data_IF_171135245584
#
_entry.id   IF_171135245584
#
_cell.length_a   1.000
_cell.length_b   1.000
_cell.length_c   1.000
_cell.angle_alpha   90.00
_cell.angle_beta   90.00
_cell.angle_gamma   90.00
#
_symmetry.space_group_name_H-M   'P 1'
#
loop_
_entity.id
_entity.type
_entity.pdbx_description
1 polymer ?
#
# COMPACT_ATOMS: atom_id res chain seq x y z
N UNK A 1 -3.55 10.99 -10.15
CA UNK A 1 -3.26 11.10 -8.85
C UNK A 1 -4.82 11.28 -8.21
N UNK A 2 -5.51 10.71 -7.17
CA UNK A 2 -6.59 10.66 -6.70
C UNK A 2 -6.59 11.39 -5.39
N UNK A 3 -6.12 10.69 -4.33
CA UNK A 3 -6.29 10.38 -2.87
C UNK A 3 -5.12 11.82 -2.77
N UNK A 4 -5.38 12.86 -2.23
CA UNK A 4 -5.06 14.23 -2.33
C UNK A 4 -4.04 14.79 -0.79
N UNK A 5 -4.77 14.47 0.65
CA UNK A 5 -4.70 14.34 1.53
C UNK A 5 -4.88 13.18 2.65
N UNK A 6 -4.33 13.06 3.82
CA UNK A 6 -4.84 12.34 4.87
C UNK A 6 -4.67 13.52 5.74
N UNK A 7 -5.60 13.48 6.74
CA UNK A 7 -5.58 14.25 8.01
C UNK A 7 -6.12 13.56 8.93
N UNK A 8 -5.02 14.05 10.41
CA UNK A 8 -5.41 13.28 11.55
C UNK A 8 -6.51 13.97 12.01
N UNK A 9 -7.59 12.61 12.97
CA UNK A 9 -8.48 13.85 13.33
C UNK A 9 -8.29 13.80 14.84
N UNK A 10 -7.86 14.99 15.04
CA UNK A 10 -6.88 14.75 16.32
C UNK A 10 -7.77 15.09 17.84
N UNK A 11 -8.79 15.77 17.58
CA UNK A 11 -9.76 15.57 18.44
C UNK A 11 -10.57 14.31 18.72
N UNK A 12 -10.59 13.72 18.26
CA UNK A 12 -11.32 12.20 18.61
C UNK A 12 -10.47 11.23 19.01
N UNK A 13 -8.83 11.80 19.44
CA UNK A 13 -8.06 10.88 19.64
C UNK A 13 -8.22 10.89 21.10
N UNK A 14 -8.58 9.76 22.13
CA UNK A 14 -8.57 9.32 23.51
C UNK A 14 -7.13 10.18 24.52
N UNK A 15 -5.81 9.60 23.90
CA UNK A 15 -4.94 9.69 24.38
C UNK A 15 -3.75 9.68 23.60
N UNK A 16 -2.88 10.36 23.42
CA UNK A 16 -1.49 10.21 22.67
C UNK A 16 -0.43 9.15 22.95
N UNK A 17 -0.36 8.66 24.40
CA UNK A 17 0.34 8.02 25.13
C UNK A 17 0.44 6.58 24.77
N UNK A 18 -1.11 6.09 24.16
CA UNK A 18 -1.01 4.59 23.50
C UNK A 18 -0.90 4.57 22.23
N UNK A 19 -0.30 3.52 21.46
CA UNK A 19 -0.21 2.92 20.75
C UNK A 19 -2.12 2.99 19.78
N UNK A 20 -1.94 3.43 18.37
CA UNK A 20 -0.93 3.64 17.90
C UNK A 20 -0.83 4.88 17.80
N UNK A 21 -1.14 6.20 18.97
CA UNK A 21 -1.19 7.59 19.02
C UNK A 21 0.14 7.88 19.32
N UNK A 22 0.73 6.87 20.24
CA UNK A 22 2.50 6.96 20.74
C UNK A 22 3.33 7.08 19.64
N UNK A 23 3.52 6.73 18.64
CA UNK A 23 3.99 6.15 17.62
C UNK A 23 4.23 8.40 17.28
N UNK A 24 6.06 8.57 17.58
CA UNK A 24 6.15 9.73 17.59
C UNK A 24 5.93 10.48 15.83
N UNK A 25 5.60 9.90 14.56
CA UNK A 25 5.91 10.42 13.57
C UNK A 25 3.93 10.51 13.17
N UNK A 26 3.10 9.48 13.85
CA UNK A 26 1.57 9.74 14.43
C UNK A 26 1.42 10.92 15.24
N UNK A 27 1.57 11.08 16.36
CA UNK A 27 1.68 11.88 17.62
C UNK A 27 1.58 14.19 16.96
N UNK A 28 2.85 13.81 15.59
CA UNK A 28 3.47 14.60 15.12
C UNK A 28 2.27 15.18 13.36
N UNK A 29 1.55 14.08 13.02
CA UNK A 29 1.30 14.25 11.95
C UNK A 29 -0.14 14.77 11.75
N UNK A 30 -0.67 15.62 11.72
CA UNK A 30 -1.70 16.94 11.62
C UNK A 30 -2.36 16.45 9.90
N UNK A 31 -1.97 16.53 8.93
CA UNK A 31 -1.85 16.51 7.81
C UNK A 31 -0.69 16.01 6.89
N UNK A 32 -1.16 15.30 5.57
CA UNK A 32 0.01 14.55 4.63
C UNK A 32 -0.49 14.95 3.29
N UNK A 33 -0.51 15.40 2.18
CA UNK A 33 -0.06 16.32 1.15
C UNK A 33 0.15 15.07 0.02
N UNK A 34 -0.42 14.00 -0.67
CA UNK A 34 0.16 13.72 -2.20
C UNK A 34 0.41 14.43 -2.89
N UNK A 35 1.66 14.34 -3.56
CA UNK A 35 2.25 15.34 -5.00
C UNK A 35 2.40 14.19 -6.28
N UNK A 36 2.47 13.45 -6.09
CA UNK A 36 2.88 12.54 -7.08
C UNK A 36 2.21 10.62 -7.49
N UNK A 37 1.61 10.98 -8.79
CA UNK A 37 1.39 9.44 -8.36
C UNK A 37 1.88 8.31 -7.56
N UNK A 38 3.48 8.22 -7.34
CA UNK A 38 4.02 7.82 -6.41
C UNK A 38 4.26 8.28 -5.33
N UNK A 39 3.93 7.44 -3.97
CA UNK A 39 4.61 8.27 -3.03
C UNK A 39 4.77 7.03 -1.88
N UNK A 40 6.46 7.51 -1.68
CA UNK A 40 6.81 6.32 -0.91
C UNK A 40 6.91 7.05 1.18
N UNK A 41 6.30 6.22 1.65
CA UNK A 41 6.59 6.09 3.34
C UNK A 41 8.18 5.63 3.69
N UNK A 42 8.96 6.50 4.15
CA UNK A 42 10.29 5.58 4.47
C UNK A 42 10.53 6.39 5.91
N UNK A 43 11.24 5.29 6.46
CA UNK A 43 11.59 5.76 8.09
C UNK A 43 12.07 4.39 8.84
N UNK A 44 12.72 3.99 9.76
CA UNK A 44 12.64 2.98 10.74
C UNK A 44 11.85 1.69 11.11
N UNK A 45 11.84 0.95 11.31
CA UNK A 45 11.16 -0.16 11.87
C UNK A 45 10.48 0.38 13.23
N UNK A 46 9.03 0.27 13.56
CA UNK A 46 8.25 1.19 13.97
C UNK A 46 7.63 2.19 14.22
N UNK A 47 8.14 2.92 12.70
CA UNK A 47 8.20 4.24 12.77
C UNK A 47 6.67 4.71 12.29
N UNK A 48 5.91 4.01 12.15
CA UNK A 48 4.16 4.37 11.82
C UNK A 48 3.94 3.96 10.43
N UNK A 49 4.86 3.80 9.19
CA UNK A 49 4.82 3.58 8.04
C UNK A 49 3.43 2.50 8.04
N UNK A 50 3.29 1.13 8.34
CA UNK A 50 2.45 0.02 8.17
C UNK A 50 1.32 0.57 9.17
N UNK A 51 1.17 1.08 10.07
CA UNK A 51 0.00 1.64 10.51
C UNK A 51 -0.50 2.65 9.70
N UNK A 52 0.23 3.85 9.19
CA UNK A 52 -0.34 4.56 8.54
C UNK A 52 -1.36 4.31 6.92
N UNK A 53 0.01 3.49 6.91
CA UNK A 53 -0.67 2.62 5.36
C UNK A 53 -2.03 1.83 5.18
N UNK A 54 -1.84 1.11 6.89
CA UNK A 54 -3.31 0.47 6.78
C UNK A 54 -4.62 1.19 7.09
N UNK A 55 -4.34 2.24 7.99
CA UNK A 55 -5.37 2.82 8.19
C UNK A 55 -5.97 3.70 6.68
N UNK A 56 -5.02 4.49 6.06
CA UNK A 56 -5.38 4.59 4.49
C UNK A 56 -6.46 3.83 3.78
N UNK A 57 -5.77 2.42 4.23
CA UNK A 57 -6.40 0.74 3.18
C UNK A 57 -7.77 0.58 4.23
N UNK A 58 -8.18 0.61 5.37
CA UNK A 58 -9.18 0.56 6.23
C UNK A 58 -10.55 1.44 5.43
N UNK A 59 -9.93 2.91 5.74
CA UNK A 59 -10.89 4.42 4.58
C UNK A 59 -11.18 3.96 3.26
N UNK A 60 -10.44 3.27 2.58
CA UNK A 60 -10.89 2.76 1.32
C UNK A 60 -11.26 1.63 1.72
N UNK A 61 -11.85 0.69 2.86
CA UNK A 61 -12.45 -0.69 2.41
C UNK A 61 -11.81 -1.44 1.79
N UNK A 62 -10.43 -1.72 1.68
CA UNK A 62 -9.59 -2.85 1.24
C UNK A 62 -9.26 -3.60 2.21
N UNK A 63 -9.26 -4.90 2.09
CA UNK A 63 -9.01 -5.79 2.92
C UNK A 63 -7.29 -5.94 3.22
N UNK A 64 -7.50 -5.81 4.95
CA UNK A 64 -6.25 -5.41 5.64
C UNK A 64 -4.92 -6.44 5.38
N UNK A 65 -5.73 -8.07 5.31
CA UNK A 65 -5.12 -9.09 4.80
C UNK A 65 -4.67 -9.37 3.28
N UNK A 66 -4.72 -8.27 2.78
CA UNK A 66 -4.54 -8.40 1.27
C UNK A 66 -5.64 -8.42 0.51
N UNK A 67 -5.57 -7.55 -0.19
CA UNK A 67 -7.22 -7.72 -1.49
C UNK A 67 -7.87 -6.58 -1.35
N UNK A 68 -9.08 -6.27 -2.48
CA UNK A 68 -9.52 -5.19 -2.75
C UNK A 68 -11.07 -5.45 -2.07
N UNK A 69 -11.90 -4.45 -2.57
CA UNK A 69 -13.56 -4.57 -1.97
C UNK A 69 -13.77 -5.79 -2.19
N UNK A 70 -13.73 -6.86 -3.10
CA UNK A 70 -14.85 -7.52 -3.68
C UNK A 70 -13.98 -8.90 -3.03
N UNK A 71 -12.38 -8.97 -2.65
CA UNK A 71 -12.33 -9.84 -2.41
C UNK A 71 -13.02 -10.20 -0.53
N UNK A 72 -13.78 -10.27 -0.61
CA UNK A 72 -14.58 -10.13 1.08
C UNK A 72 -13.82 -11.78 1.61
N UNK A 73 -12.80 -11.70 2.30
CA UNK A 73 -12.02 -12.89 3.11
C UNK A 73 -13.20 -13.20 4.26
N UNK A 74 -13.34 -14.31 4.66
CA UNK A 74 -13.87 -14.28 6.00
C UNK A 74 -12.19 -14.11 6.69
N UNK A 75 -11.60 -13.58 6.51
CA UNK A 75 -10.26 -13.17 7.75
C UNK A 75 -11.07 -11.88 8.15
N UNK A 76 -11.22 -11.45 9.08
CA UNK A 76 -11.90 -10.65 9.72
C UNK A 76 -10.90 -9.59 9.57
N UNK A 77 -11.59 -8.24 9.01
CA UNK A 77 -11.19 -6.98 7.94
C UNK A 77 -10.14 -6.73 9.11
N UNK A 78 -8.74 -6.47 8.69
CA UNK A 78 -7.89 -6.15 9.98
C UNK A 78 -8.56 -5.18 10.43
N UNK A 79 -8.90 -4.90 12.04
CA UNK A 79 -9.10 -3.63 12.53
C UNK A 79 -7.86 -2.59 12.69
N UNK A 80 -7.86 -1.95 11.36
CA UNK A 80 -6.68 -0.68 11.58
C UNK A 80 -7.15 0.45 12.93
N UNK A 81 -6.09 0.39 13.93
CA UNK A 81 -6.34 1.31 15.50
C UNK A 81 -6.47 2.51 15.37
N UNK A 82 -5.91 3.28 13.84
CA UNK A 82 -5.59 4.34 13.23
C UNK A 82 -6.70 4.61 12.08
N UNK A 83 -7.93 3.82 11.39
CA UNK A 83 -8.48 4.11 10.91
C UNK A 83 -10.20 5.14 10.92
N UNK A 84 -10.13 4.91 12.04
CA UNK A 84 -11.45 5.49 12.73
C UNK A 84 -11.00 7.25 12.63
N UNK A 85 -9.52 7.59 13.22
CA UNK A 85 -8.82 8.97 12.90
C UNK A 85 -8.01 9.54 12.38
N UNK A 86 -8.32 8.92 11.02
CA UNK A 86 -7.73 9.69 10.08
C UNK A 86 -9.02 10.24 8.99
N UNK A 87 -9.03 11.05 8.06
CA UNK A 87 -9.87 11.39 6.90
C UNK A 87 -9.16 11.51 5.33
N UNK A 88 -9.80 10.79 4.97
CA UNK A 88 -9.15 10.69 2.96
C UNK A 88 -9.80 12.10 2.34
N UNK A 89 -9.12 12.95 2.08
CA UNK A 89 -9.74 13.81 0.86
C UNK A 89 -8.85 13.79 -0.77
N UNK A 90 -10.17 13.33 -1.37
CA UNK A 90 -9.94 12.41 -2.88
C UNK A 90 -10.61 14.01 -4.19
N UNK A 91 -9.61 13.51 -5.21
CA UNK A 91 -10.39 13.96 -6.19
C UNK A 91 -10.21 13.54 -7.74
N UNK A 92 -11.10 12.87 -8.75
CA UNK A 92 -12.23 12.44 -7.40
C UNK A 92 -11.79 11.12 -6.96
N UNK A 93 -12.97 11.28 -6.06
CA UNK A 93 -12.88 9.77 -5.22
C UNK A 93 -12.37 8.40 -6.21
N UNK A 94 -11.94 7.91 -5.72
CA UNK A 94 -11.31 6.55 -6.24
C UNK A 94 -11.36 5.47 -5.43
N UNK A 95 -12.11 4.10 -5.48
CA UNK A 95 -12.10 2.90 -4.36
C UNK A 95 -11.72 1.56 -4.99
N UNK A 96 -11.42 1.99 -6.25
CA UNK A 96 -10.90 0.89 -7.14
C UNK A 96 -9.50 0.69 -6.59
N UNK A 97 -9.26 -0.01 -6.36
CA UNK A 97 -7.42 -0.92 -5.77
C UNK A 97 -7.44 -2.02 -4.90
N UNK A 98 -6.62 -2.08 -4.33
CA UNK A 98 -5.67 -3.37 -3.29
C UNK A 98 -4.78 -2.99 -2.72
N UNK A 99 -4.50 -3.40 -1.36
CA UNK A 99 -3.70 -3.53 -0.65
C UNK A 99 -3.12 -4.59 -0.39
N UNK A 100 -1.74 -4.56 -0.29
CA UNK A 100 -0.52 -6.00 -0.56
C UNK A 100 0.24 -5.26 0.67
N UNK A 101 0.74 -6.84 1.68
CA UNK A 101 1.78 -7.04 2.62
C UNK A 101 2.11 -8.23 2.01
N UNK A 102 3.82 -8.00 1.65
CA UNK A 102 4.29 -9.20 1.60
C UNK A 102 4.18 -10.09 2.46
N UNK A 103 4.39 -10.47 3.35
CA UNK A 103 4.08 -10.82 4.98
C UNK A 103 2.32 -11.98 4.60
N UNK A 104 1.84 -11.27 3.72
CA UNK A 104 0.18 -12.00 3.71
C UNK A 104 -0.13 -12.45 2.60
N UNK A 105 1.06 -12.39 1.43
CA UNK A 105 0.66 -12.69 0.03
C UNK A 105 0.64 -13.96 -0.15
N UNK A 106 1.25 -14.95 1.07
CA UNK A 106 1.13 -16.38 0.85
C UNK A 106 -0.35 -17.01 0.77
N UNK A 107 -1.02 -16.01 2.01
CA UNK A 107 -1.83 -16.54 2.04
C UNK A 107 -2.86 -15.91 0.81
N UNK A 108 -3.19 -15.13 0.07
CA UNK A 108 -3.57 -14.18 -1.04
C UNK A 108 -3.50 -15.08 -1.93
N UNK A 109 -2.45 -15.77 -1.91
CA UNK A 109 -2.40 -16.89 -3.88
C UNK A 109 -2.77 -18.15 -3.40
N UNK A 110 -2.94 -18.91 -1.84
CA UNK A 110 -3.61 -19.68 -1.42
C UNK A 110 -5.36 -19.60 -2.18
N UNK A 111 -5.78 -18.60 -1.90
CA UNK A 111 -7.17 -18.01 -1.96
C UNK A 111 -7.66 -18.05 -3.17
N UNK A 112 -6.67 -17.45 -4.21
CA UNK A 112 -6.91 -17.31 -5.54
C UNK A 112 -6.99 -18.65 -6.61
N UNK A 113 -6.21 -19.30 -5.90
CA UNK A 113 -6.10 -20.74 -6.64
C UNK A 113 -7.01 -21.53 -5.96
N UNK A 114 -7.61 -21.28 -4.77
CA UNK A 114 -8.74 -22.04 -4.63
C UNK A 114 -10.27 -21.67 -5.32
N UNK A 115 -10.27 -20.63 -5.34
CA UNK A 115 -11.33 -19.87 -5.84
C UNK A 115 -11.79 -19.44 -7.45
N UNK A 116 -10.26 -18.72 -7.78
CA UNK A 116 -10.10 -18.99 -9.57
C UNK A 116 -11.16 -19.78 -10.26
N UNK A 117 -12.03 -19.16 -10.91
CA UNK A 117 -13.01 -20.40 -11.96
C UNK A 117 -12.36 -19.64 -13.42
N UNK A 118 -11.74 -18.78 -13.33
CA UNK A 118 -11.59 -17.90 -14.34
C UNK A 118 -9.91 -18.72 -15.44
N UNK A 119 -9.25 -19.14 -15.03
CA UNK A 119 -8.33 -19.80 -15.20
C UNK A 119 -6.69 -19.06 -15.32
N UNK A 120 -7.20 -18.45 -14.45
CA UNK A 120 -6.06 -17.26 -13.73
C UNK A 120 -6.02 -16.10 -14.54
N UNK A 121 -6.84 -15.98 -15.07
CA UNK A 121 -6.44 -14.66 -16.55
C UNK A 121 -6.19 -13.29 -15.85
N UNK A 122 -6.35 -12.93 -14.90
CA UNK A 122 -6.29 -11.82 -13.93
C UNK A 122 -4.97 -11.88 -13.40
N UNK A 123 -4.25 -13.25 -13.57
CA UNK A 123 -2.47 -13.93 -12.73
C UNK A 123 -1.72 -14.10 -13.84
N UNK A 124 -2.12 -13.66 -15.11
CA UNK A 124 -0.80 -14.81 -16.10
C UNK A 124 -1.55 -15.98 -16.21
N UNK A 125 -2.30 -16.94 -16.39
CA UNK A 125 -2.79 -17.88 -16.76
C UNK A 125 -2.58 -19.07 -16.30
N UNK A 126 -2.29 -19.17 -15.41
CA UNK A 126 -1.29 -20.38 -14.41
C UNK A 126 -1.78 -19.72 -12.55
N UNK A 127 -1.80 -20.73 -12.11
CA UNK A 127 -1.91 -20.84 -10.66
C UNK A 127 -0.48 -19.72 -9.82
N UNK A 128 -0.59 -19.49 -8.71
CA UNK A 128 -0.32 -18.62 -8.27
C UNK A 128 1.11 -19.54 -7.67
N UNK A 129 0.70 -20.16 -6.78
CA UNK A 129 1.22 -21.58 -6.35
C UNK A 129 2.15 -22.18 -7.53
N UNK A 130 2.14 -22.03 -8.71
CA UNK A 130 3.22 -22.83 -9.65
C UNK A 130 3.82 -21.69 -10.13
N UNK A 131 4.20 -20.62 -9.68
CA UNK A 131 5.27 -19.30 -10.08
C UNK A 131 5.84 -19.52 -8.79
N UNK A 132 7.36 -18.79 -8.98
CA UNK A 132 8.08 -18.64 -7.67
C UNK A 132 7.41 -17.40 -7.11
N UNK A 133 7.90 -17.14 -5.48
CA UNK A 133 6.58 -15.68 -5.14
C UNK A 133 7.11 -14.67 -4.72
N UNK A 134 8.32 -14.05 -5.86
CA UNK A 134 8.10 -12.87 -6.59
C UNK A 134 7.59 -13.06 -8.11
N UNK A 135 7.47 -14.29 -8.56
CA UNK A 135 6.74 -14.27 -10.26
C UNK A 135 5.21 -13.92 -9.68
N UNK A 136 4.64 -14.37 -8.86
CA UNK A 136 3.26 -14.10 -8.07
C UNK A 136 2.73 -13.30 -7.82
N UNK A 137 3.68 -12.31 -7.05
CA UNK A 137 3.59 -11.00 -7.00
C UNK A 137 4.18 -9.85 -7.81
N UNK A 138 4.88 -10.04 -9.05
CA UNK A 138 4.77 -9.41 -10.35
C UNK A 138 3.23 -9.67 -10.81
N UNK A 139 3.21 -10.86 -11.54
CA UNK A 139 2.14 -11.34 -12.30
C UNK A 139 0.77 -10.49 -11.91
N UNK A 140 0.36 -10.13 -10.11
CA UNK A 140 -0.65 -9.41 -10.09
C UNK A 140 -0.51 -7.89 -10.54
N UNK A 141 0.56 -7.24 -10.36
CA UNK A 141 0.88 -5.88 -10.85
C UNK A 141 0.56 -6.20 -12.41
N UNK A 142 0.92 -7.26 -12.95
CA UNK A 142 0.63 -6.65 -14.60
C UNK A 142 -0.49 -7.10 -15.30
N UNK A 143 -1.40 -8.20 -14.67
CA UNK A 143 -2.39 -8.41 -14.83
C UNK A 143 -3.42 -8.24 -14.33
N UNK A 144 -3.87 -8.19 -13.05
CA UNK A 144 -4.81 -7.47 -12.59
C UNK A 144 -4.94 -5.81 -11.91
N UNK A 145 -3.80 -5.19 -11.89
CA UNK A 145 -3.95 -4.25 -11.79
C UNK A 145 -4.39 -2.84 -13.42
N UNK A 146 -5.38 -2.32 -13.46
CA UNK A 146 -6.44 -1.72 -14.49
C UNK A 146 -6.92 -1.05 -14.08
N UNK A 147 -7.15 0.48 -15.03
CA UNK A 147 -7.91 1.18 -14.78
C UNK A 147 -7.78 2.32 -13.91
N UNK A 148 -8.74 3.24 -13.38
CA UNK A 148 -8.71 4.55 -12.44
C UNK A 148 -8.40 3.86 -10.98
N UNK A 149 -7.24 3.43 -10.48
CA UNK A 149 -7.16 3.26 -9.00
C UNK A 149 -5.71 3.03 -8.10
N UNK A 150 -5.91 2.86 -6.89
CA UNK A 150 -5.02 3.07 -5.85
C UNK A 150 -4.67 2.14 -5.15
N UNK A 151 -2.77 1.94 -5.20
CA UNK A 151 -2.31 1.02 -4.95
C UNK A 151 -1.62 0.74 -3.93
N UNK A 152 -1.73 -0.03 -2.43
CA UNK A 152 -1.47 0.79 -0.99
C UNK A 152 -0.54 -0.86 -1.13
N UNK A 153 0.76 -0.37 -0.53
CA UNK A 153 1.97 -1.65 -0.78
C UNK A 153 2.36 -1.51 0.35
N UNK A 154 2.84 -2.37 1.57
CA UNK A 154 3.68 -2.46 2.50
C UNK A 154 5.08 -3.76 2.58
N UNK A 155 5.94 -3.13 2.23
CA UNK A 155 7.44 -3.87 2.35
C UNK A 155 7.62 -4.56 0.95
N UNK A 156 7.33 -4.43 -0.36
CA UNK A 156 6.68 -4.94 -1.14
C UNK A 156 8.17 -5.69 -1.79
N UNK A 157 9.65 -5.31 -1.33
CA UNK A 157 10.86 -5.44 -1.16
C UNK A 157 10.76 -6.93 -0.78
N UNK A 158 10.21 -7.11 0.32
CA UNK A 158 10.32 -8.62 1.57
C UNK A 158 9.87 -9.90 0.46
N UNK A 159 9.33 -9.76 -0.93
CA UNK A 159 9.11 -10.40 -1.76
C UNK A 159 9.71 -10.63 -2.94
N UNK A 160 10.77 -9.66 -3.08
CA UNK A 160 11.50 -9.50 -4.29
C UNK A 160 12.88 -9.63 -4.61
N UNK A 161 13.37 -10.29 -5.12
CA UNK A 161 15.23 -10.21 -5.39
C UNK A 161 15.27 -8.51 -6.07
N UNK A 162 16.58 -8.33 -6.28
CA UNK A 162 17.19 -6.77 -6.60
C UNK A 162 16.62 -6.64 -8.03
N UNK A 163 17.10 -7.78 -8.65
CA UNK A 163 16.44 -7.45 -10.14
C UNK A 163 14.81 -7.56 -10.49
N UNK A 164 14.42 -7.82 -9.66
CA UNK A 164 12.49 -8.09 -9.55
C UNK A 164 11.78 -6.79 -8.74
N UNK A 165 13.03 -5.86 -8.16
CA UNK A 165 12.70 -4.47 -7.54
C UNK A 165 12.67 -3.81 -8.87
N UNK A 166 13.85 -3.71 -10.00
CA UNK A 166 13.89 -3.01 -10.78
C UNK A 166 13.03 -3.39 -11.65
N UNK A 167 12.62 -4.61 -12.20
CA UNK A 167 11.20 -4.63 -12.93
C UNK A 167 10.25 -4.26 -12.13
N UNK A 168 9.80 -4.04 -10.69
CA UNK A 168 8.87 -3.88 -9.95
C UNK A 168 8.62 -2.01 -10.41
N UNK A 169 9.99 -1.23 -10.63
CA UNK A 169 10.30 -0.20 -10.34
C UNK A 169 9.46 0.59 -12.21
N UNK A 170 10.31 -1.05 -13.25
CA UNK A 170 9.26 0.01 -14.33
C UNK A 170 8.07 -0.46 -14.35
N UNK A 171 7.15 -1.30 -14.03
CA UNK A 171 5.84 -1.51 -13.62
C UNK A 171 5.33 -0.20 -12.66
N UNK A 172 5.62 0.02 -11.84
CA UNK A 172 5.02 1.59 -11.19
C UNK A 172 5.05 2.37 -12.14
N UNK A 173 6.46 2.39 -13.04
CA UNK A 173 6.45 3.53 -14.45
C UNK A 173 5.56 3.24 -15.27
N UNK A 174 5.10 2.40 -15.84
CA UNK A 174 4.66 2.49 -16.60
C UNK A 174 2.81 1.97 -16.56
N UNK A 175 2.06 1.81 -15.36
CA UNK A 175 1.17 2.00 -14.67
C UNK A 175 0.54 3.54 -14.50
N UNK A 176 1.82 4.37 -13.81
CA UNK A 176 1.52 5.85 -13.66
C UNK A 176 1.44 6.62 -14.92
N UNK A 177 2.26 6.10 -15.91
CA UNK A 177 2.31 7.00 -17.02
C UNK A 177 1.53 6.73 -18.56
N UNK A 178 0.94 5.20 -18.60
CA UNK A 178 -0.15 4.99 -19.30
C UNK A 178 -1.29 4.63 -18.69
N UNK A 179 -1.42 4.51 -17.53
CA UNK A 179 -2.80 3.94 -17.10
C UNK A 179 -2.68 5.02 -15.59
N UNK A 180 -4.18 5.39 -15.56
CA UNK A 180 -4.77 6.70 -14.33
C UNK A 180 -4.41 6.08 -12.88
N UNK A 181 -3.26 5.22 -12.33
CA UNK A 181 -2.67 4.72 -11.22
C UNK A 181 -2.40 5.40 -10.71
N UNK A 182 -2.44 5.44 -9.05
CA UNK A 182 -1.52 6.01 -7.92
C UNK A 182 -1.09 5.42 -6.63
N UNK A 183 0.01 5.34 -6.74
CA UNK A 183 0.95 4.46 -5.31
C UNK A 183 1.45 4.94 -4.08
N UNK A 184 0.87 4.06 -3.30
CA UNK A 184 1.66 4.28 -1.92
C UNK A 184 2.34 3.47 -1.48
N UNK A 185 3.79 3.23 -0.81
CA UNK A 185 4.35 2.60 -0.74
C UNK A 185 5.13 2.44 0.70
N UNK A 186 4.90 1.93 1.63
CA UNK A 186 5.80 1.99 2.65
C UNK A 186 6.89 0.73 2.48
N UNK A 187 8.10 1.41 2.68
CA UNK A 187 9.56 0.42 2.22
C UNK A 187 10.97 1.00 2.90
N UNK A 188 11.68 0.09 3.05
CA UNK A 188 13.35 0.19 3.72
C UNK A 188 13.88 0.29 2.71
N UNK A 189 13.51 -0.07 1.36
CA UNK A 189 14.58 -0.81 -0.15
C UNK A 189 15.30 0.69 -0.80
N UNK A 190 16.58 0.54 -0.66
CA UNK A 190 17.06 2.03 -1.45
C UNK A 190 16.60 1.51 -2.76
N UNK A 191 16.73 0.27 -3.42
CA UNK A 191 16.48 -0.01 -4.58
C UNK A 191 15.31 0.87 -5.15
N UNK A 192 14.02 0.63 -4.40
CA UNK A 192 12.56 0.74 -4.39
C UNK A 192 13.14 2.89 -4.12
N UNK A 193 13.52 3.21 -3.55
CA UNK A 193 13.48 4.83 -3.41
C UNK A 193 14.18 5.51 -4.07
N UNK A 194 14.99 4.04 -5.05
CA UNK A 194 16.21 4.84 -6.62
C UNK A 194 14.32 5.20 -7.58
N UNK A 195 13.10 5.68 -7.34
CA UNK A 195 12.42 5.75 -8.29
C UNK A 195 12.60 7.14 -9.08
N UNK A 196 12.35 7.32 -9.98
CA UNK A 196 12.55 8.56 -10.83
C UNK A 196 11.16 9.95 -10.55
N UNK A 197 10.99 10.86 -10.03
CA UNK A 197 9.59 11.58 -10.27
C UNK A 197 8.51 11.55 -9.12
N UNK A 198 8.66 9.71 -7.76
CA UNK A 198 9.00 10.43 -6.99
C UNK A 198 8.71 11.44 -6.03
N UNK A 199 7.50 11.09 -5.06
CA UNK A 199 7.17 12.60 -3.80
C UNK A 199 7.63 11.53 -2.66
N UNK A 200 8.30 11.76 -1.99
CA UNK A 200 8.58 11.29 -0.62
C UNK A 200 7.46 11.42 0.05
N UNK A 201 6.68 10.46 0.70
CA UNK A 201 5.80 10.99 1.92
C UNK A 201 6.81 10.74 3.33
N UNK A 202 7.67 11.85 3.66
CA UNK A 202 8.76 11.59 4.14
C UNK A 202 8.00 11.45 5.73
N UNK A 203 7.84 10.29 6.32
CA UNK A 203 7.78 10.40 7.70
C UNK A 203 9.04 10.10 8.06
N UNK A 204 9.99 10.97 7.72
CA UNK A 204 11.19 10.67 8.70
C UNK A 204 11.00 11.75 10.32
N UNK A 205 10.97 10.71 11.05
CA UNK A 205 11.54 11.35 12.35
C UNK A 205 13.02 11.67 12.01
N UNK A 206 13.19 13.36 12.19
CA UNK A 206 14.24 13.68 12.50
C UNK A 206 14.05 15.23 12.15
N UNK A 207 13.92 16.50 12.71
CA UNK A 207 14.40 17.60 12.80
C UNK A 207 15.68 17.27 12.15
N UNK A 208 16.23 17.80 10.71
CA UNK A 208 17.26 18.65 10.56
C UNK A 208 17.71 19.92 10.97
N UNK A 209 17.47 19.88 12.25
CA UNK A 209 17.73 21.49 12.95
C UNK A 209 19.34 21.80 12.58
N UNK A 210 19.30 22.62 11.31
CA UNK A 210 20.35 23.41 11.71
C UNK A 210 20.71 24.16 12.73
#
# INVERSE_FOLDING_TARGET
MFLKRVTLLRDRIPSFDRYPFSIPSIQTLEQLDFKSDVTFFVGENGSGKSTLLEAIAYQCNFNTAGGNRNNAYQVHAASSDLGDYIRLSWLPKVINGFFLRAESFYHFATHIDEVDDTGFRDYGGRSLHQQSHGESFLSLFLHRFKGKAIYLLDEPEAALSPQRQLTFLKILHDLTTSAECQFIIATHSPILLGYPHATYGVLMMEKLEK
#
